data_IF_637821329437
#
_entry.id   IF_637821329437
#
_cell.length_a   1.000
_cell.length_b   1.000
_cell.length_c   1.000
_cell.angle_alpha   90.00
_cell.angle_beta   90.00
_cell.angle_gamma   90.00
#
_symmetry.space_group_name_H-M   'P 1'
#
loop_
_entity.id
_entity.type
_entity.pdbx_description
1 polymer ?
#
# COMPACT_ATOMS: atom_id res chain seq x y z
N UNK A 1 -20.32 -36.40 -36.14
CA UNK A 1 -20.35 -35.48 -36.50
C UNK A 1 -20.69 -34.65 -35.33
N UNK A 2 -19.19 -34.46 -35.19
CA UNK A 2 -18.85 -32.89 -34.08
C UNK A 2 -17.96 -32.36 -34.38
N UNK A 3 -17.96 -31.60 -34.35
CA UNK A 3 -16.56 -30.37 -35.41
C UNK A 3 -15.66 -29.82 -34.23
N UNK A 4 -14.55 -30.37 -34.65
CA UNK A 4 -13.53 -30.21 -34.25
C UNK A 4 -12.97 -28.70 -34.49
N UNK A 5 -13.10 -27.43 -34.10
CA UNK A 5 -12.45 -26.55 -34.47
C UNK A 5 -11.25 -26.47 -33.44
N UNK A 6 -10.06 -26.28 -34.08
CA UNK A 6 -8.80 -26.02 -33.34
C UNK A 6 -8.90 -24.52 -33.57
N UNK A 7 -8.43 -23.81 -33.03
CA UNK A 7 -8.31 -22.42 -32.92
C UNK A 7 -6.33 -22.43 -32.73
N UNK A 8 -5.60 -21.92 -33.65
CA UNK A 8 -4.62 -21.78 -34.01
C UNK A 8 -3.75 -20.99 -32.76
N UNK A 9 -3.02 -21.32 -31.95
CA UNK A 9 -2.33 -20.74 -31.38
C UNK A 9 -1.55 -19.11 -31.82
N UNK A 10 -2.04 -18.40 -31.34
CA UNK A 10 -1.83 -16.93 -31.99
C UNK A 10 -0.36 -16.26 -31.22
N UNK A 11 0.34 -16.55 -32.47
CA UNK A 11 2.05 -15.90 -32.08
C UNK A 11 2.06 -14.65 -31.47
N UNK A 12 2.13 -14.52 -30.56
CA UNK A 12 2.78 -13.02 -29.61
C UNK A 12 3.60 -12.27 -30.15
N UNK A 13 3.19 -11.06 -31.54
CA UNK A 13 3.79 -10.61 -32.32
C UNK A 13 4.48 -9.51 -31.07
N UNK A 14 5.59 -9.52 -31.26
CA UNK A 14 6.76 -8.06 -30.98
C UNK A 14 6.03 -7.10 -31.59
N UNK A 15 5.56 -6.32 -30.44
CA UNK A 15 4.92 -4.79 -30.81
C UNK A 15 4.29 -3.96 -29.58
N UNK A 16 4.88 -2.92 -28.84
CA UNK A 16 4.41 -1.82 -28.35
C UNK A 16 3.20 -2.37 -27.42
N UNK A 17 3.73 -2.52 -25.94
CA UNK A 17 1.70 -1.79 -25.03
C UNK A 17 2.16 -0.55 -24.95
N UNK A 18 1.64 0.47 -25.76
CA UNK A 18 1.34 1.86 -25.53
C UNK A 18 1.09 1.89 -23.77
N UNK A 19 2.03 1.90 -22.79
CA UNK A 19 1.78 2.49 -21.62
C UNK A 19 0.39 3.70 -21.18
N UNK A 20 0.06 3.90 -22.42
CA UNK A 20 -0.81 5.13 -22.40
C UNK A 20 -2.12 5.00 -21.94
N UNK A 21 -2.17 5.18 -20.66
CA UNK A 21 -3.75 5.50 -20.38
C UNK A 21 -4.86 6.61 -20.50
N UNK A 22 -5.51 5.71 -21.00
CA UNK A 22 -6.52 6.36 -22.21
C UNK A 22 -7.21 7.18 -20.92
N UNK A 23 -7.86 8.52 -21.72
CA UNK A 23 -8.60 9.54 -21.00
C UNK A 23 -10.50 8.69 -20.52
N UNK A 24 -10.23 8.04 -19.31
CA UNK A 24 -11.26 7.05 -19.37
C UNK A 24 -11.81 6.36 -18.16
N UNK A 25 -11.40 6.49 -17.24
CA UNK A 25 -10.97 5.33 -16.19
C UNK A 25 -10.20 4.71 -16.59
N UNK A 26 -8.88 5.27 -16.07
CA UNK A 26 -7.73 4.09 -16.17
C UNK A 26 -6.98 3.86 -15.30
N UNK A 27 -6.89 3.29 -14.02
CA UNK A 27 -6.29 2.56 -13.06
C UNK A 27 -7.44 1.38 -12.29
N UNK A 28 -6.75 -0.14 -12.16
CA UNK A 28 -7.33 -0.95 -11.24
C UNK A 28 -6.16 -0.54 -10.07
N UNK A 29 -7.63 -0.80 -9.30
CA UNK A 29 -7.01 -0.27 -7.73
C UNK A 29 -6.24 -1.41 -6.91
N UNK A 30 -5.47 -1.72 -6.48
CA UNK A 30 -4.52 -2.46 -5.78
C UNK A 30 -3.64 -2.08 -4.78
N UNK A 31 -3.88 -3.10 -3.59
CA UNK A 31 -2.84 -3.15 -2.13
C UNK A 31 -1.77 -4.12 -2.75
N UNK A 32 -0.50 -3.69 -2.81
CA UNK A 32 0.80 -4.28 -3.28
C UNK A 32 1.33 -5.12 -1.88
N UNK A 33 1.32 -6.00 -1.34
CA UNK A 33 2.11 -6.79 -0.63
C UNK A 33 3.93 -6.49 -1.08
N UNK A 34 4.35 -5.92 -0.50
CA UNK A 34 6.13 -5.41 -0.97
C UNK A 34 7.08 -5.76 0.33
N UNK A 35 6.36 -6.52 1.19
CA UNK A 35 6.99 -6.94 2.64
C UNK A 35 8.14 -8.20 1.73
N UNK A 36 9.37 -7.70 2.36
CA UNK A 36 11.04 -8.51 2.18
C UNK A 36 11.15 -8.08 0.50
N UNK A 37 9.96 -7.87 -0.76
CA UNK A 37 10.69 -7.52 -1.71
C UNK A 37 11.74 -6.59 -2.36
N UNK A 38 12.34 -6.69 -3.21
CA UNK A 38 13.23 -5.68 -3.52
C UNK A 38 12.74 -4.35 -4.16
N UNK A 39 12.39 -3.29 -3.33
CA UNK A 39 11.96 -2.24 -4.77
C UNK A 39 13.49 -1.04 -4.60
N UNK A 40 13.36 -0.85 -5.93
CA UNK A 40 14.44 0.13 -6.89
C UNK A 40 13.87 1.08 -6.92
N UNK A 41 14.89 2.33 -6.36
CA UNK A 41 14.62 4.08 -6.32
C UNK A 41 15.99 4.15 -7.24
N UNK A 42 15.75 4.54 -8.90
CA UNK A 42 16.76 5.85 -9.01
C UNK A 42 16.63 6.81 -9.00
N UNK A 43 18.02 7.68 -8.44
CA UNK A 43 18.02 9.22 -8.53
C UNK A 43 17.70 8.83 -6.58
N UNK A 44 18.22 10.06 -5.99
CA UNK A 44 18.88 10.54 -4.65
C UNK A 44 18.10 12.00 -3.86
N UNK A 45 17.20 12.38 -4.82
CA UNK A 45 16.95 13.73 -4.63
C UNK A 45 15.27 13.51 -3.28
N UNK A 46 14.94 14.64 -3.37
CA UNK A 46 13.77 14.69 -2.77
C UNK A 46 12.79 14.05 -3.39
N UNK A 47 12.11 13.59 -4.44
CA UNK A 47 11.49 12.90 -5.17
C UNK A 47 11.43 11.19 -4.18
N UNK A 48 12.78 10.97 -4.66
CA UNK A 48 13.57 9.67 -4.42
C UNK A 48 12.89 9.26 -2.55
N UNK A 49 13.02 10.47 -1.93
CA UNK A 49 13.46 10.16 -0.13
C UNK A 49 11.64 9.69 -0.10
N UNK A 50 10.55 10.68 -0.94
CA UNK A 50 9.48 9.94 -0.28
C UNK A 50 8.83 8.96 -0.76
N UNK A 51 9.31 8.15 -2.23
CA UNK A 51 9.04 6.83 -2.35
C UNK A 51 10.04 5.90 -1.74
N UNK A 52 11.36 6.05 -0.82
CA UNK A 52 11.89 4.86 -0.10
C UNK A 52 11.41 5.18 1.30
N UNK A 53 10.79 6.44 1.68
CA UNK A 53 9.57 5.84 2.96
C UNK A 53 8.44 5.31 2.79
N UNK A 54 7.43 5.69 1.88
CA UNK A 54 6.47 5.08 1.64
C UNK A 54 6.91 3.19 1.59
N UNK A 55 7.87 3.07 0.55
CA UNK A 55 8.67 1.56 0.80
C UNK A 55 8.98 0.94 1.73
N UNK A 56 9.79 1.81 2.68
CA UNK A 56 10.10 1.48 4.12
C UNK A 56 8.94 1.19 5.06
N UNK A 57 7.63 1.93 4.81
CA UNK A 57 6.41 1.89 5.85
C UNK A 57 6.29 0.53 5.29
N UNK A 58 6.02 0.16 3.95
CA UNK A 58 5.26 -1.13 3.38
C UNK A 58 6.11 -2.01 3.22
N UNK A 59 7.42 -2.32 4.51
CA UNK A 59 7.99 -2.92 4.47
C UNK A 59 9.05 -4.08 3.05
N UNK A 60 9.32 -2.69 2.22
CA UNK A 60 10.32 -3.32 0.80
C UNK A 60 11.39 -3.37 1.61
N UNK A 61 12.62 -4.22 0.56
CA UNK A 61 13.93 -3.92 0.91
C UNK A 61 13.99 -3.18 0.14
N UNK A 62 14.81 -1.41 0.45
CA UNK A 62 15.15 -0.43 -0.78
C UNK A 62 16.22 -0.20 -1.24
N UNK A 63 16.35 -0.41 -2.47
CA UNK A 63 17.89 0.08 -3.03
C UNK A 63 17.90 1.16 -4.19
N UNK A 64 19.09 2.33 -3.42
CA UNK A 64 18.54 3.28 -3.87
C UNK A 64 19.95 3.39 -4.67
N UNK A 65 19.72 3.91 -5.96
CA UNK A 65 20.75 4.12 -7.47
C UNK A 65 20.84 5.58 -7.60
N UNK A 66 21.99 5.86 -7.10
CA UNK A 66 22.78 7.74 -7.53
C UNK A 66 23.48 8.09 -7.13
N UNK A 67 24.41 8.82 -7.92
CA UNK A 67 26.00 9.04 -7.61
C UNK A 67 25.74 10.13 -5.92
N UNK A 68 24.53 10.72 -5.92
CA UNK A 68 24.47 11.58 -4.85
C UNK A 68 23.01 11.72 -3.99
N UNK A 69 22.76 11.42 -3.14
CA UNK A 69 21.81 11.24 -2.24
C UNK A 69 21.71 12.55 -1.13
N UNK A 70 20.28 12.60 -0.79
CA UNK A 70 20.16 13.52 0.15
C UNK A 70 20.57 13.27 1.74
N UNK A 71 21.10 14.07 2.72
CA UNK A 71 21.49 13.74 3.71
C UNK A 71 20.59 12.65 4.80
N UNK A 72 19.25 13.13 4.19
CA UNK A 72 18.28 12.27 4.94
C UNK A 72 18.26 10.46 3.79
N UNK A 73 18.80 10.39 2.89
CA UNK A 73 18.61 9.15 2.29
C UNK A 73 20.09 8.94 2.55
N UNK A 74 21.09 9.43 2.71
CA UNK A 74 22.49 8.83 3.49
C UNK A 74 22.23 8.37 4.76
N UNK A 75 21.98 9.42 5.54
CA UNK A 75 21.72 8.85 7.33
C UNK A 75 20.66 7.47 7.08
N UNK A 76 19.58 7.23 6.42
CA UNK A 76 19.07 5.48 5.84
C UNK A 76 19.82 4.67 5.38
N UNK A 77 21.29 4.47 5.12
CA UNK A 77 21.65 3.76 4.21
C UNK A 77 23.21 3.47 5.37
N UNK A 78 23.30 4.73 6.21
CA UNK A 78 24.48 4.56 7.26
C UNK A 78 23.68 3.29 8.45
N UNK A 79 22.01 3.33 8.73
CA UNK A 79 21.56 2.62 9.79
C UNK A 79 21.19 1.33 9.07
N UNK A 80 21.69 1.44 7.86
CA UNK A 80 21.30 -0.13 7.07
C UNK A 80 20.14 -0.36 6.96
N UNK A 81 19.02 1.15 6.88
CA UNK A 81 17.41 0.50 6.29
C UNK A 81 17.51 0.58 4.96
N UNK A 82 18.53 0.89 4.38
CA UNK A 82 18.70 1.00 2.98
C UNK A 82 19.77 0.47 2.11
N UNK A 83 20.02 0.07 0.72
CA UNK A 83 21.06 -0.27 0.32
C UNK A 83 20.94 0.62 -0.67
N UNK A 84 22.62 1.54 -0.58
CA UNK A 84 22.45 2.88 -1.22
C UNK A 84 24.16 2.54 -2.28
N UNK A 85 23.40 2.42 -3.77
CA UNK A 85 24.96 2.50 -4.50
C UNK A 85 24.94 3.30 -4.86
N UNK A 86 26.20 4.01 -4.86
CA UNK A 86 26.44 5.21 -5.28
C UNK A 86 27.15 5.08 -6.69
N UNK A 87 26.44 5.44 -7.70
CA UNK A 87 26.76 4.97 -8.77
C UNK A 87 25.72 5.81 -9.90
N UNK A 88 25.91 6.15 -11.01
CA UNK A 88 24.81 5.80 -12.03
C UNK A 88 24.19 4.56 -12.64
N UNK A 89 23.30 5.16 -13.46
CA UNK A 89 22.18 3.71 -13.45
C UNK A 89 23.18 2.86 -14.83
N UNK A 90 23.03 1.72 -14.53
CA UNK A 90 23.76 1.20 -15.89
C UNK A 90 23.00 -0.61 -16.15
N UNK A 91 22.53 -0.95 -17.06
CA UNK A 91 21.37 -2.03 -17.57
C UNK A 91 22.26 -3.50 -16.45
N UNK A 92 21.11 -4.14 -16.23
CA UNK A 92 21.18 -5.01 -14.99
C UNK A 92 21.27 -4.59 -13.67
N UNK A 93 21.08 -3.22 -13.29
CA UNK A 93 21.07 -2.64 -12.23
C UNK A 93 19.46 -3.09 -11.66
N UNK A 94 18.53 -3.32 -12.44
CA UNK A 94 17.24 -3.25 -12.10
C UNK A 94 16.86 -5.21 -11.83
N UNK A 95 18.04 -6.08 -12.03
CA UNK A 95 17.80 -7.17 -11.79
C UNK A 95 16.79 -8.12 -10.28
N UNK A 96 16.22 -8.83 -10.47
CA UNK A 96 15.81 -9.50 -9.20
C UNK A 96 14.48 -8.08 -8.76
N UNK A 97 14.78 -6.89 -9.15
CA UNK A 97 13.26 -6.17 -8.53
C UNK A 97 11.62 -6.11 -8.84
N UNK A 98 11.16 -6.03 -7.84
CA UNK A 98 9.54 -6.13 -8.14
C UNK A 98 8.67 -5.12 -8.29
N UNK A 99 9.29 -3.76 -7.74
CA UNK A 99 8.99 -2.78 -7.88
C UNK A 99 10.07 -1.50 -8.65
N UNK A 100 9.96 -0.41 -9.02
CA UNK A 100 10.83 0.35 -9.82
C UNK A 100 10.14 1.60 -10.05
N UNK A 101 11.20 2.59 -9.30
CA UNK A 101 11.08 4.18 -9.41
C UNK A 101 11.80 5.37 -10.15
N UNK A 102 11.84 5.41 -11.03
CA UNK A 102 12.56 6.52 -11.62
C UNK A 102 11.99 7.71 -11.47
N UNK A 103 13.06 8.52 -9.98
CA UNK A 103 13.46 9.40 -9.54
C UNK A 103 14.27 10.15 -10.10
N UNK A 104 14.70 10.42 -10.93
CA UNK A 104 15.58 11.35 -11.60
C UNK A 104 15.35 12.50 -12.44
N UNK A 105 15.95 13.62 -12.82
CA UNK A 105 15.70 14.21 -13.88
C UNK A 105 16.71 14.42 -15.20
N UNK A 106 17.57 13.20 -15.21
CA UNK A 106 17.95 12.70 -16.41
C UNK A 106 16.97 11.74 -17.34
N UNK A 107 16.61 12.02 -18.16
CA UNK A 107 15.41 11.77 -19.29
C UNK A 107 16.06 10.35 -20.14
N UNK A 108 17.66 10.27 -20.50
CA UNK A 108 18.02 9.38 -20.84
C UNK A 108 18.02 8.42 -19.89
N UNK A 109 18.29 8.42 -18.60
CA UNK A 109 17.98 7.12 -17.87
C UNK A 109 16.82 6.65 -17.77
N UNK A 110 15.97 7.63 -17.05
CA UNK A 110 14.19 7.42 -17.38
C UNK A 110 13.90 6.28 -18.24
N UNK A 111 14.62 6.98 -19.92
CA UNK A 111 14.03 6.22 -20.60
C UNK A 111 14.87 4.82 -20.82
N UNK A 112 15.90 4.71 -20.29
CA UNK A 112 16.93 3.12 -19.92
C UNK A 112 16.33 2.40 -18.93
N UNK A 113 15.68 2.99 -17.90
CA UNK A 113 14.97 2.47 -16.65
C UNK A 113 13.73 1.56 -17.38
N UNK A 114 12.79 2.35 -17.86
CA UNK A 114 11.43 2.18 -18.69
C UNK A 114 11.54 0.56 -19.69
N UNK A 115 12.99 1.02 -20.29
CA UNK A 115 13.15 -0.54 -21.42
C UNK A 115 13.20 -1.45 -20.49
N UNK A 116 14.42 -1.42 -19.70
CA UNK A 116 14.47 -2.49 -18.69
C UNK A 116 13.61 -2.90 -18.48
N UNK A 117 12.75 -2.37 -17.29
CA UNK A 117 11.33 -2.65 -16.97
C UNK A 117 10.18 -3.51 -17.12
N UNK A 118 10.20 -2.74 -18.51
CA UNK A 118 9.39 -3.27 -19.97
C UNK A 118 9.53 -4.41 -19.97
N UNK A 119 11.43 -5.15 -20.64
CA UNK A 119 11.43 -6.26 -20.80
C UNK A 119 11.19 -7.30 -19.79
N UNK A 120 11.51 -6.58 -18.54
CA UNK A 120 11.61 -8.01 -17.78
C UNK A 120 9.96 -8.00 -16.65
N UNK A 121 8.98 -7.04 -17.28
CA UNK A 121 7.38 -6.70 -16.96
C UNK A 121 7.58 -6.47 -15.33
N UNK A 122 8.35 -5.66 -15.01
CA UNK A 122 8.44 -5.09 -13.79
C UNK A 122 7.57 -4.44 -13.46
N UNK A 123 6.79 -3.63 -12.46
CA UNK A 123 6.08 -2.31 -11.80
C UNK A 123 7.08 -1.49 -11.94
N UNK A 124 6.67 -0.44 -12.82
CA UNK A 124 7.42 1.01 -13.03
C UNK A 124 6.69 2.06 -12.61
N UNK A 125 7.45 2.76 -11.95
CA UNK A 125 6.46 4.76 -12.00
C UNK A 125 8.34 5.74 -12.26
N UNK A 126 7.63 6.22 -13.13
CA UNK A 126 8.91 7.40 -13.20
C UNK A 126 7.86 8.56 -13.02
N UNK A 127 8.84 9.31 -12.30
CA UNK A 127 8.20 10.41 -11.45
C UNK A 127 8.17 11.70 -13.35
N UNK A 128 6.63 12.53 -13.09
CA UNK A 128 7.03 13.55 -13.58
C UNK A 128 6.43 13.30 -15.28
N UNK A 129 5.99 12.09 -15.37
CA UNK A 129 5.67 11.28 -16.64
C UNK A 129 4.89 10.14 -16.53
N UNK A 130 3.93 10.40 -16.75
CA UNK A 130 2.18 9.65 -16.27
C UNK A 130 2.07 8.88 -17.11
N UNK A 131 2.53 8.74 -19.21
CA UNK A 131 2.60 7.91 -19.94
C UNK A 131 3.72 6.59 -19.76
N UNK A 132 4.51 6.70 -19.06
CA UNK A 132 5.70 5.45 -18.80
C UNK A 132 5.51 5.15 -17.62
N UNK A 133 4.05 5.02 -16.52
CA UNK A 133 4.09 4.57 -15.15
C UNK A 133 3.07 3.00 -15.41
N UNK A 134 3.42 2.25 -15.29
CA UNK A 134 3.11 1.23 -14.88
C UNK A 134 1.87 0.79 -13.73
N UNK A 135 2.52 1.71 -12.71
CA UNK A 135 1.42 2.08 -11.89
C UNK A 135 1.09 3.65 -11.10
N UNK A 136 0.05 4.20 -10.32
CA UNK A 136 -0.31 5.39 -10.10
C UNK A 136 0.44 5.17 -8.35
N UNK A 137 0.55 6.07 -7.51
CA UNK A 137 0.91 6.28 -5.92
C UNK A 137 -0.19 7.25 -6.16
N UNK A 138 -1.45 6.81 -5.44
CA UNK A 138 -2.63 7.78 -4.69
C UNK A 138 -2.11 8.26 -3.27
N UNK A 139 -2.98 9.09 -3.29
CA UNK A 139 -2.82 10.20 -2.10
C UNK A 139 -3.51 8.74 -0.90
N UNK A 140 -2.63 8.73 -0.04
CA UNK A 140 -3.29 8.11 1.08
C UNK A 140 -3.00 8.58 2.24
N UNK A 141 -3.79 7.61 3.32
CA UNK A 141 -4.11 8.34 4.84
C UNK A 141 -3.93 6.71 5.34
N UNK A 142 -2.84 6.39 6.28
CA UNK A 142 -2.45 5.59 7.17
C UNK A 142 -3.25 5.68 8.43
N UNK A 143 -3.90 5.24 9.34
CA UNK A 143 -4.16 4.89 10.82
C UNK A 143 -3.79 3.44 11.64
N UNK A 144 -2.79 3.49 11.72
CA UNK A 144 -2.31 2.05 12.01
C UNK A 144 -2.30 0.62 10.59
N UNK A 145 -3.22 0.14 10.76
CA UNK A 145 -3.65 -0.94 9.82
C UNK A 145 -4.13 -0.22 8.48
N UNK A 146 -5.30 0.49 8.88
CA UNK A 146 -6.39 0.96 8.11
C UNK A 146 -5.50 1.92 6.94
N UNK A 147 -5.53 1.50 5.85
CA UNK A 147 -4.88 2.25 4.80
C UNK A 147 -6.63 2.95 3.97
N UNK A 148 -6.02 3.88 3.54
CA UNK A 148 -7.07 4.73 2.75
C UNK A 148 -6.64 5.47 1.33
N UNK A 149 -6.74 5.41 0.86
CA UNK A 149 -6.58 5.89 -0.39
C UNK A 149 -7.38 6.59 -1.68
N UNK A 150 -6.78 7.69 -2.26
CA UNK A 150 -7.78 8.42 -3.15
C UNK A 150 -6.87 8.32 -4.37
N UNK A 151 -7.45 8.40 -5.62
CA UNK A 151 -7.08 8.17 -6.98
C UNK A 151 -7.86 8.95 -7.53
N UNK A 152 -7.65 9.80 -8.66
CA UNK A 152 -8.31 10.36 -9.78
C UNK A 152 -7.85 10.11 -10.88
N UNK A 153 -7.09 8.95 -11.17
CA UNK A 153 -6.85 8.57 -12.34
C UNK A 153 -5.65 9.33 -13.17
N UNK A 154 -4.81 10.44 -12.05
CA UNK A 154 -3.66 11.42 -13.01
C UNK A 154 -4.67 12.99 -13.15
N UNK A 155 -5.85 12.94 -13.18
CA UNK A 155 -6.31 13.91 -13.46
C UNK A 155 -6.53 15.33 -12.65
N UNK A 156 -6.61 14.84 -11.59
CA UNK A 156 -6.42 16.25 -10.30
C UNK A 156 -5.45 15.53 -8.87
N UNK A 157 -4.24 16.06 -8.97
CA UNK A 157 -3.32 15.57 -7.75
C UNK A 157 -4.26 16.99 -6.86
N UNK A 158 -4.40 17.57 -6.89
CA UNK A 158 -4.92 19.23 -5.90
C UNK A 158 -6.75 18.10 -5.48
N UNK A 159 -7.18 17.87 -6.48
CA UNK A 159 -8.70 17.26 -5.94
C UNK A 159 -8.13 15.95 -4.59
N UNK A 160 -7.38 15.15 -5.34
CA UNK A 160 -7.08 13.90 -4.56
C UNK A 160 -6.31 14.43 -3.06
N UNK A 161 -5.41 15.53 -3.36
CA UNK A 161 -5.13 15.79 -1.61
C UNK A 161 -5.97 16.66 -0.87
N UNK A 162 -7.37 17.49 -1.73
CA UNK A 162 -8.31 17.69 -1.07
C UNK A 162 -8.98 16.48 -0.27
N UNK A 163 -9.65 15.84 -0.69
CA UNK A 163 -10.26 14.72 -0.45
C UNK A 163 -9.41 13.80 0.69
N UNK A 164 -8.12 13.47 0.61
CA UNK A 164 -7.16 12.91 1.59
C UNK A 164 -7.25 13.63 2.19
N UNK A 165 -6.79 15.17 3.01
CA UNK A 165 -7.07 16.23 4.06
C UNK A 165 -8.29 15.98 4.99
N UNK A 166 -9.42 15.76 3.85
CA UNK A 166 -10.79 15.34 4.39
C UNK A 166 -10.59 13.99 4.91
N UNK A 167 -10.04 12.72 4.58
CA UNK A 167 -10.03 11.52 5.27
C UNK A 167 -9.11 11.69 6.38
N UNK A 168 -7.98 12.45 6.38
CA UNK A 168 -7.63 12.62 7.51
C UNK A 168 -8.27 13.42 9.18
N UNK A 169 -8.90 14.16 8.71
CA UNK A 169 -10.00 14.53 9.69
C UNK A 169 -10.92 13.52 10.00
N UNK A 170 -11.60 12.64 9.24
CA UNK A 170 -13.05 12.27 9.45
C UNK A 170 -12.61 11.02 9.80
N UNK A 171 -11.59 10.27 9.99
CA UNK A 171 -10.75 9.11 10.51
C UNK A 171 -9.49 9.01 11.04
N UNK A 172 -9.79 9.31 12.26
CA UNK A 172 -8.63 9.69 13.70
C UNK A 172 -8.09 8.46 14.05
N UNK A 173 -7.13 8.29 14.72
CA UNK A 173 -6.41 7.51 15.66
C UNK A 173 -7.58 6.04 16.43
N UNK A 174 -8.45 6.46 16.92
CA UNK A 174 -9.62 5.53 16.93
C UNK A 174 -10.15 4.22 15.76
N UNK A 175 -10.07 4.34 14.72
CA UNK A 175 -10.14 3.15 13.67
C UNK A 175 -8.82 2.28 14.12
N UNK A 176 -6.87 2.53 14.07
CA UNK A 176 -6.32 1.68 14.40
C UNK A 176 -6.72 0.98 15.52
N UNK A 177 -7.35 1.67 16.68
CA UNK A 177 -7.68 0.63 17.92
C UNK A 177 -8.87 0.14 17.40
N UNK A 178 -9.72 0.30 16.63
CA UNK A 178 -11.08 -0.70 16.48
C UNK A 178 -10.73 -1.61 15.34
N UNK A 179 -9.32 -1.78 14.60
CA UNK A 179 -8.97 -2.80 13.74
C UNK A 179 -8.42 -3.56 14.87
N UNK A 180 -7.35 -3.25 15.44
CA UNK A 180 -6.64 -4.29 16.69
C UNK A 180 -7.96 -4.57 17.28
N UNK A 181 -8.37 -4.19 17.98
CA UNK A 181 -9.92 -4.98 18.64
C UNK A 181 -10.29 -6.19 17.99
N UNK A 182 -10.98 -5.51 16.52
CA UNK A 182 -11.49 -6.64 15.60
C UNK A 182 -10.48 -7.77 15.04
N UNK A 183 -9.49 -7.59 15.29
CA UNK A 183 -8.83 -8.61 14.85
C UNK A 183 -8.77 -9.38 16.47
N UNK A 184 -8.16 -9.02 17.87
CA UNK A 184 -8.35 -9.69 19.02
C UNK A 184 -9.88 -10.94 18.92
N UNK A 185 -11.02 -10.18 18.08
CA UNK A 185 -12.03 -10.77 18.50
C UNK A 185 -12.28 -12.09 17.67
N UNK A 186 -11.18 -11.59 16.51
CA UNK A 186 -11.36 -12.82 15.10
C UNK A 186 -10.31 -13.90 15.80
N UNK A 187 -9.60 -13.55 16.31
CA UNK A 187 -8.69 -14.64 17.28
C UNK A 187 -9.23 -15.50 18.19
N UNK A 188 -10.04 -14.74 18.84
CA UNK A 188 -10.91 -15.75 19.60
C UNK A 188 -12.23 -16.49 18.90
N UNK A 189 -12.84 -15.55 17.90
CA UNK A 189 -14.08 -16.38 17.39
C UNK A 189 -13.45 -17.59 16.32
N UNK A 190 -12.70 -17.29 16.03
CA UNK A 190 -12.31 -18.29 14.68
C UNK A 190 -11.40 -19.73 15.77
N UNK A 191 -10.83 -19.89 17.30
CA UNK A 191 -11.00 -20.61 18.31
C UNK A 191 -12.19 -21.40 18.76
N UNK A 192 -13.38 -21.11 18.27
CA UNK A 192 -14.73 -21.68 18.85
C UNK A 192 -15.44 -22.13 17.43
N UNK A 193 -16.10 -23.22 17.64
CA UNK A 193 -16.73 -23.96 16.58
C UNK A 193 -17.22 -23.45 15.34
N UNK A 194 -18.42 -22.40 16.21
CA UNK A 194 -19.26 -21.28 15.43
C UNK A 194 -18.52 -21.57 14.08
N UNK A 195 -19.84 -21.61 13.43
CA UNK A 195 -20.00 -21.81 11.75
C UNK A 195 -19.37 -20.29 11.10
N UNK A 196 -18.92 -20.32 9.77
CA UNK A 196 -18.68 -18.84 8.88
C UNK A 196 -19.63 -18.21 9.05
N UNK A 197 -20.99 -17.80 9.03
CA UNK A 197 -22.76 -17.65 8.92
C UNK A 197 -22.32 -17.09 10.12
N UNK A 198 -22.65 -17.89 11.69
CA UNK A 198 -22.02 -17.36 12.80
C UNK A 198 -21.67 -16.12 13.17
N UNK A 199 -20.26 -15.99 12.60
CA UNK A 199 -18.96 -15.72 12.96
C UNK A 199 -19.28 -14.37 11.83
N UNK A 200 -19.67 -14.30 10.73
CA UNK A 200 -20.13 -13.42 9.87
C UNK A 200 -21.20 -11.97 10.56
N UNK A 201 -22.49 -12.90 11.54
CA UNK A 201 -23.30 -12.11 12.39
C UNK A 201 -22.77 -11.30 13.37
N UNK A 202 -21.50 -12.24 13.91
CA UNK A 202 -21.09 -11.93 15.32
C UNK A 202 -20.27 -10.16 14.70
N UNK A 203 -19.78 -10.39 13.68
CA UNK A 203 -18.80 -9.58 13.31
C UNK A 203 -19.28 -8.13 13.16
N UNK A 204 -20.39 -8.42 12.34
CA UNK A 204 -22.09 -7.41 12.25
C UNK A 204 -22.13 -6.40 13.47
N UNK A 205 -22.65 -7.40 14.28
CA UNK A 205 -23.02 -6.58 15.70
C UNK A 205 -22.00 -5.80 16.49
N UNK A 206 -20.52 -6.58 16.47
CA UNK A 206 -20.02 -6.04 17.01
C UNK A 206 -19.80 -4.81 16.29
N UNK A 207 -19.40 -4.17 15.11
CA UNK A 207 -19.50 -3.01 14.37
C UNK A 207 -20.72 -2.10 14.98
N UNK A 208 -21.07 -1.41 15.95
CA UNK A 208 -22.11 -0.73 16.36
C UNK A 208 -21.46 0.77 15.85
N UNK A 209 -22.93 1.40 15.77
CA UNK A 209 -22.49 2.61 14.97
C UNK A 209 -22.29 3.48 15.94
N UNK A 210 -22.17 3.76 17.07
CA UNK A 210 -21.48 4.63 18.53
C UNK A 210 -19.80 3.88 18.79
N UNK A 211 -19.49 2.53 18.39
CA UNK A 211 -17.95 2.11 18.07
C UNK A 211 -16.73 3.15 18.46
N UNK A 212 -16.79 3.64 17.67
CA UNK A 212 -15.77 4.60 16.95
C UNK A 212 -15.88 5.67 17.95
N UNK A 213 -17.38 6.52 18.59
CA UNK A 213 -17.42 7.52 19.19
C UNK A 213 -17.29 7.08 20.86
N UNK A 214 -17.33 5.73 21.37
CA UNK A 214 -16.93 5.20 22.77
C UNK A 214 -15.10 4.96 22.19
N UNK A 215 -14.47 4.78 21.67
CA UNK A 215 -13.25 4.54 21.67
C UNK A 215 -12.93 6.02 21.86
N UNK A 216 -13.65 7.31 20.77
CA UNK A 216 -12.66 8.35 20.77
C UNK A 216 -12.91 8.94 22.21
N UNK A 217 -14.07 8.84 22.33
CA UNK A 217 -14.11 9.53 23.96
C UNK A 217 -13.51 8.81 24.97
N UNK A 218 -12.88 7.52 25.22
CA UNK A 218 -12.27 6.70 26.00
C UNK A 218 -13.60 6.07 27.05
N UNK A 219 -14.50 5.74 26.51
CA UNK A 219 -15.87 5.18 27.08
C UNK A 219 -15.53 3.53 26.95
N UNK A 220 -14.33 3.09 27.31
CA UNK A 220 -13.88 1.94 27.73
C UNK A 220 -15.08 0.65 28.15
N UNK A 221 -15.77 1.39 29.28
CA UNK A 221 -16.38 0.40 30.12
C UNK A 221 -17.89 0.20 28.68
N UNK A 222 -18.10 1.03 28.10
CA UNK A 222 -19.09 0.83 27.34
C UNK A 222 -18.90 -0.14 26.02
N UNK A 223 -17.94 0.17 25.74
CA UNK A 223 -17.13 -0.96 24.61
C UNK A 223 -16.64 -2.07 24.98
N UNK A 224 -16.28 -2.36 26.44
CA UNK A 224 -16.34 -3.83 27.12
C UNK A 224 -17.91 -4.83 27.29
N UNK A 225 -19.02 -3.73 27.50
CA UNK A 225 -20.58 -4.04 28.07
C UNK A 225 -20.70 -4.59 26.66
N UNK A 226 -20.96 -3.52 25.90
CA UNK A 226 -21.22 -4.20 24.35
C UNK A 226 -20.62 -5.41 23.45
N UNK A 227 -19.12 -5.46 23.88
CA UNK A 227 -18.85 -6.41 23.58
C UNK A 227 -19.29 -7.91 24.64
N UNK A 228 -18.99 -7.52 25.60
CA UNK A 228 -19.69 -9.08 26.65
C UNK A 228 -21.04 -9.32 26.13
N UNK A 229 -22.14 -8.25 26.01
CA UNK A 229 -23.74 -8.26 25.68
C UNK A 229 -23.58 -9.50 24.04
N UNK A 230 -22.44 -9.50 23.23
CA UNK A 230 -22.50 -10.02 21.72
C UNK A 230 -21.70 -11.17 21.78
N UNK A 231 -20.34 -11.01 22.60
CA UNK A 231 -19.69 -12.24 22.66
C UNK A 231 -19.66 -13.44 23.51
N UNK A 232 -20.52 -12.75 24.57
CA UNK A 232 -20.97 -13.44 26.06
C UNK A 232 -20.00 -13.83 27.10
N UNK A 233 -20.12 -14.28 28.05
CA UNK A 233 -19.61 -14.15 29.55
C UNK A 233 -18.14 -15.03 28.63
N UNK A 234 -18.08 -15.90 28.45
CA UNK A 234 -17.12 -16.67 28.12
C UNK A 234 -16.02 -16.44 27.14
N UNK A 235 -15.99 -15.56 26.09
CA UNK A 235 -15.19 -14.64 25.51
C UNK A 235 -15.05 -13.38 26.25
N UNK A 236 -14.49 -13.10 27.37
CA UNK A 236 -13.89 -11.53 27.57
C UNK A 236 -12.18 -11.51 27.00
N UNK A 237 -12.57 -9.98 26.89
CA UNK A 237 -11.63 -9.36 26.42
C UNK A 237 -10.50 -8.51 26.82
N UNK A 238 -9.58 -8.86 27.57
CA UNK A 238 -8.77 -7.52 27.71
C UNK A 238 -8.39 -6.21 26.89
N UNK A 239 -8.86 -4.80 27.22
CA UNK A 239 -8.98 -4.22 26.22
C UNK A 239 -7.82 -3.15 26.90
N UNK A 240 -7.21 -3.89 28.22
CA UNK A 240 -6.19 -2.68 28.64
C UNK A 240 -4.77 -2.34 27.79
N UNK A 241 -4.57 -2.84 26.91
CA UNK A 241 -3.41 -2.70 25.90
C UNK A 241 -3.83 -1.92 25.41
N UNK A 242 -5.02 -1.85 24.53
CA UNK A 242 -5.65 -1.12 23.62
C UNK A 242 -5.87 0.55 24.45
N UNK A 243 -6.53 0.62 25.57
CA UNK A 243 -6.72 1.31 26.36
C UNK A 243 -5.18 2.67 26.41
N UNK A 244 -3.83 1.88 26.90
CA UNK A 244 -2.60 2.14 26.86
C UNK A 244 -2.03 2.95 25.35
N UNK A 245 -2.12 2.14 24.78
CA UNK A 245 -1.61 2.63 22.79
C UNK A 245 -3.13 3.48 22.57
N UNK A 246 -3.90 4.07 23.53
CA UNK A 246 -4.94 5.08 22.74
C UNK A 246 -4.85 6.74 23.39
N UNK A 247 -4.41 6.32 24.87
CA UNK A 247 -4.29 7.19 25.53
C UNK A 247 -3.18 8.62 25.31
#
# INVERSE_FOLDING_TARGET
MVNQVYLPCVAVRSGRYPLSIHAGVSVYPVCLNITGRLCIVIGGGAVAERKVQGLLAGGGRVRVISPEVTGSLAALAEEGRIEWLCKEYSPGDLDDAFLVFAATDSREVQEAVCRDAERAAMLINVADDPDHCGFQVPATVHRGDLTLSVATGGRSPAVAAMIRRRLERDFGREYAVLLELVAMVRERVLSDDSSPRERKILFQNILHDDIVAWIREGRWDRLQQHLQEILGPELRLDLSRLKQDFS
#
